data_IF_894042048735
#
_entry.id   IF_894042048735
#
_cell.length_a   1.000
_cell.length_b   1.000
_cell.length_c   1.000
_cell.angle_alpha   90.00
_cell.angle_beta   90.00
_cell.angle_gamma   90.00
#
_symmetry.space_group_name_H-M   'P 1'
#
loop_
_entity.id
_entity.type
_entity.pdbx_description
1 polymer ?
#
# COMPACT_ATOMS: atom_id res chain seq x y z
N UNK A 1 -32.88 -18.07 257.73
CA UNK A 1 -34.29 -18.00 257.78
C UNK A 1 -35.04 -17.07 257.64
N UNK A 2 -35.03 -16.30 256.58
CA UNK A 2 -36.73 -15.04 256.15
C UNK A 2 -37.65 -16.09 256.41
N UNK A 3 -38.74 -15.33 257.58
CA UNK A 3 -39.99 -14.97 257.93
C UNK A 3 -40.74 -14.34 256.73
N UNK A 4 -41.35 -15.26 256.01
CA UNK A 4 -41.81 -14.85 254.42
C UNK A 4 -44.07 -14.59 255.08
N UNK A 5 -43.89 -13.08 255.15
CA UNK A 5 -45.18 -12.87 255.68
C UNK A 5 -46.48 -12.49 253.81
N UNK A 6 -46.92 -13.44 254.07
CA UNK A 6 -48.68 -13.36 253.29
C UNK A 6 -49.26 -11.79 253.57
N UNK A 7 -49.19 -11.03 252.62
CA UNK A 7 -49.58 -9.45 252.37
C UNK A 7 -51.01 -9.16 252.48
N UNK A 8 -51.78 -10.40 252.65
CA UNK A 8 -53.80 -10.30 252.30
C UNK A 8 -53.99 -11.24 254.35
N UNK A 9 -53.22 -11.92 254.31
CA UNK A 9 -53.92 -12.68 255.89
C UNK A 9 -53.05 -12.41 257.08
N UNK A 10 -51.72 -11.64 256.96
CA UNK A 10 -51.02 -11.53 258.22
C UNK A 10 -49.95 -12.66 258.86
N UNK A 11 -50.69 -13.72 258.92
CA UNK A 11 -49.63 -14.96 259.51
C UNK A 11 -48.51 -15.39 258.47
N UNK A 12 -47.65 -15.88 259.51
CA UNK A 12 -45.87 -16.62 258.95
C UNK A 12 -46.64 -17.58 258.41
N UNK A 13 -45.63 -17.82 256.81
CA UNK A 13 -45.58 -19.39 256.27
C UNK A 13 -43.63 -19.40 256.21
N UNK A 14 -43.82 -20.84 256.70
CA UNK A 14 -42.31 -21.31 256.73
C UNK A 14 -41.86 -21.74 254.93
N UNK A 15 -40.84 -21.79 254.78
CA UNK A 15 -39.92 -21.40 253.63
C UNK A 15 -40.21 -22.58 252.22
N UNK A 16 -41.18 -22.99 252.35
CA UNK A 16 -41.37 -23.96 251.39
C UNK A 16 -42.67 -23.99 250.62
N UNK A 17 -43.89 -23.18 250.75
CA UNK A 17 -45.01 -23.35 249.90
C UNK A 17 -44.83 -21.96 248.92
N UNK A 18 -45.40 -22.14 247.71
CA UNK A 18 -45.49 -21.56 246.60
C UNK A 18 -46.98 -20.96 246.42
N UNK A 19 -47.65 -21.32 247.69
CA UNK A 19 -49.04 -20.79 247.54
C UNK A 19 -50.00 -20.41 249.09
N UNK A 20 -50.75 -19.82 249.33
CA UNK A 20 -50.52 -19.12 250.78
C UNK A 20 -51.89 -20.33 251.04
N UNK A 21 -52.37 -21.02 252.15
CA UNK A 21 -53.06 -22.72 252.45
C UNK A 21 -54.33 -21.59 252.76
N UNK A 22 -54.84 -20.24 253.16
CA UNK A 22 -56.08 -20.10 253.37
C UNK A 22 -56.57 -18.99 252.35
N UNK A 23 -55.76 -18.53 251.25
CA UNK A 23 -56.40 -17.58 250.66
C UNK A 23 -55.63 -18.19 248.84
N UNK A 24 -54.99 -19.19 248.52
CA UNK A 24 -55.00 -19.45 247.64
C UNK A 24 -53.86 -18.90 246.22
N UNK A 25 -53.17 -18.08 247.11
CA UNK A 25 -52.45 -17.14 246.19
C UNK A 25 -51.31 -17.02 245.84
N UNK A 26 -50.92 -17.37 245.05
CA UNK A 26 -49.40 -17.67 244.19
C UNK A 26 -48.57 -16.95 244.72
N UNK A 27 -47.08 -17.14 245.12
CA UNK A 27 -46.02 -16.75 245.35
C UNK A 27 -45.40 -16.37 244.15
N UNK A 28 -44.73 -15.66 243.30
CA UNK A 28 -44.16 -15.24 242.19
C UNK A 28 -42.92 -14.96 242.39
N UNK A 29 -41.84 -15.74 242.27
CA UNK A 29 -40.78 -15.07 242.82
C UNK A 29 -39.85 -14.29 241.04
N UNK A 30 -39.54 -13.46 241.38
CA UNK A 30 -39.28 -12.20 240.21
C UNK A 30 -37.90 -12.54 239.54
N UNK A 31 -37.78 -12.60 238.31
CA UNK A 31 -37.15 -13.13 237.15
C UNK A 31 -35.99 -11.01 237.31
N UNK A 32 -34.63 -11.44 237.47
CA UNK A 32 -33.57 -10.90 237.44
C UNK A 32 -33.26 -9.67 236.33
N UNK A 33 -33.25 -8.39 236.17
CA UNK A 33 -32.34 -7.37 235.19
C UNK A 33 -32.03 -7.81 234.07
N UNK A 34 -30.84 -8.80 234.00
CA UNK A 34 -29.89 -9.88 233.54
C UNK A 34 -30.75 -10.44 232.31
N UNK A 35 -31.99 -11.03 232.47
CA UNK A 35 -32.36 -12.18 231.43
C UNK A 35 -33.13 -11.70 230.45
N UNK A 36 -33.57 -10.07 230.73
CA UNK A 36 -34.20 -9.41 229.66
C UNK A 36 -33.43 -8.86 228.06
N UNK A 37 -32.17 -8.90 228.51
CA UNK A 37 -31.35 -8.12 227.72
C UNK A 37 -30.78 -8.93 226.64
N UNK A 38 -30.38 -10.17 227.40
CA UNK A 38 -30.38 -11.09 226.39
C UNK A 38 -31.20 -11.60 225.08
N UNK A 39 -32.43 -11.73 226.01
CA UNK A 39 -33.06 -12.29 224.86
C UNK A 39 -33.78 -10.77 223.59
N UNK A 40 -33.52 -9.64 223.67
CA UNK A 40 -33.90 -8.57 223.13
C UNK A 40 -32.68 -8.75 222.10
N UNK A 41 -31.59 -8.82 222.47
CA UNK A 41 -29.84 -9.13 221.73
C UNK A 41 -30.31 -9.97 220.63
N UNK A 42 -31.00 -11.28 221.23
CA UNK A 42 -31.00 -12.45 220.00
C UNK A 42 -32.17 -12.37 218.96
N UNK A 43 -33.21 -11.53 219.21
CA UNK A 43 -34.09 -11.40 218.50
C UNK A 43 -34.00 -10.06 217.37
N UNK A 44 -33.40 -9.21 217.83
CA UNK A 44 -32.37 -8.10 216.68
C UNK A 44 -31.49 -9.04 215.94
N UNK A 45 -30.53 -10.01 216.34
CA UNK A 45 -29.65 -10.74 215.23
C UNK A 45 -30.51 -11.32 214.11
N UNK A 46 -31.67 -12.24 214.72
CA UNK A 46 -32.44 -12.69 213.75
C UNK A 46 -33.32 -12.29 213.05
N UNK A 47 -33.79 -11.07 212.81
CA UNK A 47 -34.55 -10.37 212.29
C UNK A 47 -33.44 -9.77 211.19
N UNK A 48 -32.06 -9.10 211.89
CA UNK A 48 -31.11 -9.48 211.03
C UNK A 48 -30.99 -10.10 209.60
N UNK A 49 -30.81 -11.50 210.08
CA UNK A 49 -30.12 -12.44 209.64
C UNK A 49 -31.40 -12.52 208.28
N UNK A 50 -32.47 -12.79 208.85
CA UNK A 50 -33.72 -12.61 207.89
C UNK A 50 -33.57 -11.47 206.88
N UNK A 51 -33.74 -10.63 207.30
CA UNK A 51 -33.45 -9.60 206.11
C UNK A 51 -32.60 -9.41 205.23
N UNK A 52 -30.91 -10.23 205.41
CA UNK A 52 -30.22 -10.37 204.89
C UNK A 52 -30.85 -11.64 203.43
N UNK A 53 -31.43 -12.56 204.08
CA UNK A 53 -31.60 -14.06 203.55
C UNK A 53 -32.87 -13.53 202.56
N UNK A 54 -33.90 -12.38 202.95
CA UNK A 54 -34.73 -12.10 201.74
C UNK A 54 -33.95 -11.32 201.01
N UNK A 55 -33.38 -10.18 201.16
CA UNK A 55 -32.05 -9.61 200.32
C UNK A 55 -31.79 -10.26 199.35
N UNK A 56 -30.80 -11.22 199.89
CA UNK A 56 -29.86 -12.09 198.63
C UNK A 56 -31.08 -13.00 198.14
N UNK A 57 -32.34 -13.80 198.31
CA UNK A 57 -33.53 -14.45 197.69
C UNK A 57 -33.93 -13.27 196.59
N UNK A 58 -34.41 -12.04 196.28
CA UNK A 58 -34.33 -11.19 195.61
C UNK A 58 -33.10 -11.13 194.62
N UNK A 59 -31.86 -10.96 195.36
CA UNK A 59 -30.78 -10.96 194.42
C UNK A 59 -30.58 -11.65 193.38
N UNK A 60 -31.00 -12.81 193.72
CA UNK A 60 -30.91 -14.58 193.24
C UNK A 60 -32.28 -14.32 192.34
N UNK A 61 -33.33 -14.04 192.86
CA UNK A 61 -34.54 -14.44 191.52
C UNK A 61 -34.51 -13.37 190.91
N UNK A 62 -33.42 -11.98 190.67
CA UNK A 62 -33.32 -10.60 190.22
C UNK A 62 -32.12 -11.43 188.65
N UNK A 63 -31.17 -11.71 189.38
CA UNK A 63 -30.02 -12.57 188.64
C UNK A 63 -30.61 -13.65 187.72
N UNK A 64 -31.26 -14.28 188.31
CA UNK A 64 -32.26 -15.81 187.58
C UNK A 64 -32.97 -15.34 186.34
N UNK A 65 -33.71 -14.28 186.73
CA UNK A 65 -34.66 -13.75 185.69
C UNK A 65 -33.65 -12.71 184.06
N UNK A 66 -32.22 -12.40 184.72
CA UNK A 66 -31.88 -11.59 183.81
C UNK A 66 -30.73 -12.44 183.59
N UNK A 67 -30.50 -13.55 183.73
CA UNK A 67 -29.70 -14.79 183.48
C UNK A 67 -30.74 -15.53 182.51
N UNK A 68 -31.83 -16.04 182.17
CA UNK A 68 -32.98 -16.11 181.44
C UNK A 68 -33.21 -15.47 180.21
N UNK A 69 -34.03 -13.80 180.46
CA UNK A 69 -33.20 -12.68 179.48
C UNK A 69 -32.04 -12.96 178.46
N UNK A 70 -31.06 -12.95 178.99
CA UNK A 70 -29.54 -12.76 178.19
C UNK A 70 -29.74 -14.40 177.62
N UNK A 71 -29.71 -15.35 178.24
CA UNK A 71 -30.27 -16.90 177.48
C UNK A 71 -31.17 -16.51 176.35
N UNK A 72 -32.24 -16.13 176.42
CA UNK A 72 -32.97 -15.89 175.40
C UNK A 72 -32.59 -14.76 173.93
N UNK A 73 -32.07 -13.56 174.11
CA UNK A 73 -31.18 -12.67 173.77
C UNK A 73 -30.00 -13.03 173.17
N UNK A 74 -29.34 -13.82 173.45
CA UNK A 74 -28.06 -15.03 172.53
C UNK A 74 -29.09 -16.18 172.16
N UNK A 75 -30.11 -16.59 172.64
CA UNK A 75 -30.14 -17.63 171.38
C UNK A 75 -31.36 -16.80 170.49
N UNK A 76 -32.29 -15.91 170.10
CA UNK A 76 -32.49 -15.02 169.20
C UNK A 76 -31.49 -14.55 168.11
N UNK A 77 -30.50 -13.81 169.04
CA UNK A 77 -28.90 -13.64 168.44
C UNK A 77 -28.41 -14.67 167.40
N UNK A 78 -28.47 -15.88 168.10
CA UNK A 78 -27.94 -16.72 167.34
C UNK A 78 -28.98 -17.08 165.96
N UNK A 79 -30.41 -17.34 166.49
CA UNK A 79 -31.12 -17.65 165.36
C UNK A 79 -31.05 -17.02 163.98
N UNK A 80 -30.37 -15.13 164.46
CA UNK A 80 -30.86 -14.61 163.37
C UNK A 80 -29.98 -14.36 162.43
N UNK A 81 -28.38 -14.89 163.50
CA UNK A 81 -26.84 -14.91 162.82
C UNK A 81 -27.05 -16.03 161.66
N UNK A 82 -27.79 -17.01 162.56
CA UNK A 82 -27.88 -18.24 161.33
C UNK A 82 -28.99 -17.86 160.28
N UNK A 83 -30.02 -17.44 160.23
CA UNK A 83 -30.33 -16.93 159.23
C UNK A 83 -29.47 -15.79 158.02
N UNK A 84 -29.05 -15.01 159.14
CA UNK A 84 -27.70 -13.83 157.61
C UNK A 84 -26.74 -14.79 157.32
N UNK A 85 -26.40 -15.88 157.97
CA UNK A 85 -25.48 -17.04 157.50
C UNK A 85 -26.06 -17.47 156.34
N UNK A 86 -27.43 -18.37 156.12
CA UNK A 86 -27.62 -18.71 155.30
C UNK A 86 -28.08 -17.85 154.32
N UNK A 87 -28.60 -16.36 154.50
CA UNK A 87 -28.57 -15.66 153.15
C UNK A 87 -27.35 -15.17 152.28
N UNK A 88 -26.22 -14.73 153.59
CA UNK A 88 -24.48 -14.69 153.18
C UNK A 88 -24.32 -15.96 151.49
N UNK A 89 -24.61 -16.95 152.11
CA UNK A 89 -24.57 -18.37 151.45
C UNK A 89 -25.27 -18.29 149.88
N UNK A 90 -26.53 -18.17 150.06
CA UNK A 90 -27.26 -17.91 148.89
C UNK A 90 -26.67 -16.38 147.96
N UNK A 91 -26.30 -15.54 148.57
CA UNK A 91 -25.72 -14.47 147.76
C UNK A 91 -24.67 -15.10 147.33
N UNK A 92 -23.48 -15.38 147.71
CA UNK A 92 -22.63 -16.08 147.65
C UNK A 92 -23.01 -17.28 146.25
N UNK A 93 -23.77 -18.04 146.21
CA UNK A 93 -24.09 -18.82 145.38
C UNK A 93 -24.45 -18.08 144.07
N UNK A 94 -25.65 -17.49 144.21
CA UNK A 94 -25.86 -16.41 142.94
C UNK A 94 -24.84 -15.47 142.28
N UNK A 95 -24.01 -15.03 143.07
CA UNK A 95 -22.92 -13.90 142.63
C UNK A 95 -21.80 -15.30 142.03
N UNK A 96 -21.76 -16.28 142.00
CA UNK A 96 -21.23 -17.27 141.73
C UNK A 96 -21.50 -17.52 140.39
N UNK A 97 -23.00 -17.83 140.44
CA UNK A 97 -23.36 -18.20 139.10
C UNK A 97 -23.43 -17.05 138.32
N UNK A 98 -23.52 -15.60 138.79
CA UNK A 98 -23.55 -14.83 137.96
C UNK A 98 -22.55 -14.56 137.18
N UNK A 99 -20.86 -14.90 137.88
CA UNK A 99 -19.93 -14.64 137.52
C UNK A 99 -19.41 -15.96 136.64
N UNK A 100 -20.01 -16.58 136.39
CA UNK A 100 -19.91 -17.74 135.96
C UNK A 100 -20.74 -17.27 134.02
N UNK A 101 -21.83 -16.97 134.44
CA UNK A 101 -22.46 -16.45 133.15
C UNK A 101 -21.92 -15.12 132.82
N UNK A 102 -21.42 -14.36 133.15
CA UNK A 102 -20.24 -13.15 132.85
C UNK A 102 -19.10 -13.85 131.94
N UNK A 103 -18.05 -14.49 132.24
CA UNK A 103 -17.08 -15.16 131.46
C UNK A 103 -17.67 -16.15 130.65
N UNK A 104 -18.95 -16.76 130.58
CA UNK A 104 -19.45 -17.39 128.99
C UNK A 104 -20.23 -16.15 127.93
N UNK A 105 -20.43 -14.98 128.68
CA UNK A 105 -20.83 -14.03 127.71
C UNK A 105 -19.28 -13.25 127.33
N UNK A 106 -18.35 -12.86 128.02
CA UNK A 106 -17.05 -13.03 127.45
C UNK A 106 -16.79 -13.78 126.41
N UNK A 107 -16.49 -14.91 127.07
CA UNK A 107 -16.23 -16.09 125.71
C UNK A 107 -16.42 -15.65 124.68
N UNK A 108 -18.10 -15.82 124.41
CA UNK A 108 -18.98 -15.76 123.40
C UNK A 108 -18.50 -14.46 122.78
N UNK A 109 -18.27 -13.25 123.19
CA UNK A 109 -17.88 -12.07 122.67
C UNK A 109 -16.80 -12.05 121.84
N UNK A 110 -15.69 -12.87 122.90
CA UNK A 110 -14.57 -12.96 121.90
C UNK A 110 -14.78 -14.15 120.86
N UNK A 111 -15.48 -14.47 121.18
CA UNK A 111 -15.77 -15.38 119.61
C UNK A 111 -16.50 -14.96 118.79
N UNK A 112 -17.32 -14.09 118.54
CA UNK A 112 -18.19 -13.09 117.86
C UNK A 112 -17.10 -12.12 117.08
N UNK A 113 -16.25 -11.03 117.84
CA UNK A 113 -15.17 -10.55 117.66
C UNK A 113 -13.94 -11.44 116.47
N UNK A 114 -13.96 -12.49 116.52
CA UNK A 114 -12.87 -13.36 115.67
C UNK A 114 -13.57 -13.57 114.56
N UNK A 115 -14.90 -14.16 114.70
CA UNK A 115 -15.96 -14.60 113.52
C UNK A 115 -15.87 -12.95 112.21
N UNK A 116 -15.96 -11.45 112.92
CA UNK A 116 -16.36 -10.10 112.71
C UNK A 116 -15.00 -10.00 112.06
N UNK A 117 -13.83 -10.41 112.99
CA UNK A 117 -12.51 -10.54 112.45
C UNK A 117 -12.42 -11.46 110.73
N UNK A 118 -12.81 -12.65 110.61
CA UNK A 118 -12.45 -13.53 109.80
C UNK A 118 -13.40 -12.81 108.86
N UNK A 119 -14.89 -12.02 108.45
CA UNK A 119 -15.83 -12.10 108.09
C UNK A 119 -15.17 -10.63 107.31
N UNK A 120 -14.80 -9.21 108.37
CA UNK A 120 -14.09 -8.33 107.86
C UNK A 120 -12.98 -8.58 106.72
N UNK A 121 -11.91 -9.93 107.05
CA UNK A 121 -10.64 -9.93 106.11
C UNK A 121 -11.17 -10.55 104.53
N UNK A 122 -12.51 -11.43 104.65
CA UNK A 122 -12.88 -11.81 103.97
C UNK A 122 -13.63 -10.84 102.94
N UNK A 123 -14.23 -9.59 103.48
CA UNK A 123 -14.83 -8.89 102.50
C UNK A 123 -13.35 -8.31 101.82
N UNK A 124 -12.59 -7.67 102.60
CA UNK A 124 -11.60 -6.89 102.03
C UNK A 124 -11.22 -7.95 100.59
N UNK A 125 -10.73 -9.14 100.83
CA UNK A 125 -10.05 -9.72 100.20
C UNK A 125 -11.38 -9.65 98.65
N UNK A 126 -12.47 -9.80 99.04
CA UNK A 126 -13.41 -10.03 97.68
C UNK A 126 -13.28 -8.94 97.42
N UNK A 127 -13.33 -7.25 98.12
CA UNK A 127 -13.07 -6.29 97.45
C UNK A 127 -12.08 -5.77 96.46
N UNK A 128 -10.85 -6.37 97.27
CA UNK A 128 -9.88 -6.29 96.22
C UNK A 128 -9.97 -7.13 94.92
N UNK A 129 -10.51 -8.25 95.05
CA UNK A 129 -10.82 -9.16 93.69
C UNK A 129 -11.25 -8.58 92.81
N UNK A 130 -12.92 -7.30 93.09
CA UNK A 130 -13.30 -6.96 92.41
C UNK A 130 -12.76 -5.93 91.42
N UNK A 131 -11.55 -4.93 92.26
CA UNK A 131 -10.95 -4.52 91.61
C UNK A 131 -9.88 -4.90 90.63
N UNK A 132 -9.81 -5.98 90.74
CA UNK A 132 -8.58 -6.65 89.96
C UNK A 132 -9.34 -7.05 88.66
N UNK A 133 -10.26 -7.79 88.93
CA UNK A 133 -11.61 -8.45 87.98
C UNK A 133 -12.12 -7.44 87.07
N UNK A 134 -12.26 -5.80 87.51
CA UNK A 134 -12.77 -4.65 87.42
C UNK A 134 -11.48 -4.21 85.86
N UNK A 135 -10.73 -4.25 86.30
CA UNK A 135 -9.46 -4.04 85.88
C UNK A 135 -8.88 -4.27 84.65
N UNK A 136 -9.03 -5.91 85.11
CA UNK A 136 -8.92 -6.74 83.70
C UNK A 136 -10.19 -6.72 82.56
N UNK A 137 -11.56 -6.72 83.22
CA UNK A 137 -12.51 -6.45 82.27
C UNK A 137 -12.03 -5.13 81.35
N UNK A 138 -11.65 -3.89 81.69
CA UNK A 138 -11.42 -3.14 81.12
C UNK A 138 -10.47 -3.19 80.11
N UNK A 139 -9.17 -3.86 80.40
CA UNK A 139 -8.02 -4.21 79.97
C UNK A 139 -8.75 -5.34 78.54
N UNK A 140 -9.67 -6.44 78.81
CA UNK A 140 -10.44 -6.78 77.78
C UNK A 140 -11.15 -6.15 76.59
N UNK A 141 -11.79 -4.89 77.28
CA UNK A 141 -12.44 -4.00 76.27
C UNK A 141 -11.39 -3.57 75.34
N UNK A 142 -10.64 -2.81 75.98
CA UNK A 142 -9.48 -2.61 75.14
C UNK A 142 -8.95 -3.07 74.00
N UNK A 143 -8.95 -4.12 74.53
CA UNK A 143 -8.04 -5.57 73.38
C UNK A 143 -8.84 -5.90 72.58
N UNK A 144 -10.24 -5.73 72.67
CA UNK A 144 -11.53 -6.03 71.74
C UNK A 144 -11.62 -4.85 70.61
N UNK A 145 -11.36 -4.01 71.24
CA UNK A 145 -11.54 -2.40 70.34
C UNK A 145 -10.15 -2.52 69.47
N UNK A 146 -9.16 -3.06 69.87
CA UNK A 146 -7.88 -3.11 69.20
C UNK A 146 -7.92 -3.97 67.86
N UNK A 147 -8.53 -5.18 68.58
CA UNK A 147 -8.96 -6.35 67.48
C UNK A 147 -10.16 -6.12 66.70
N UNK A 148 -10.54 -5.06 66.71
CA UNK A 148 -11.68 -4.78 66.06
C UNK A 148 -11.06 -3.49 65.15
N UNK A 149 -10.09 -2.63 65.35
CA UNK A 149 -9.34 -2.03 64.45
C UNK A 149 -8.30 -2.54 63.39
N UNK A 150 -7.59 -3.87 63.61
CA UNK A 150 -6.51 -5.04 62.84
C UNK A 150 -7.90 -5.74 62.29
N UNK A 151 -9.09 -5.68 62.53
CA UNK A 151 -10.06 -6.51 61.66
C UNK A 151 -10.12 -5.86 60.27
N UNK A 152 -10.47 -4.28 60.53
CA UNK A 152 -11.01 -3.49 59.94
C UNK A 152 -9.97 -2.78 58.55
N UNK A 153 -8.80 -2.83 59.49
CA UNK A 153 -7.29 -2.74 58.42
C UNK A 153 -7.41 -3.91 57.78
N UNK A 154 -7.28 -5.42 58.18
CA UNK A 154 -7.01 -6.47 57.09
C UNK A 154 -8.48 -6.31 56.23
N UNK A 155 -9.34 -6.09 56.67
CA UNK A 155 -10.53 -6.12 55.62
C UNK A 155 -10.11 -5.12 54.17
N UNK A 156 -9.50 -3.95 54.86
CA UNK A 156 -9.08 -3.10 53.14
C UNK A 156 -7.92 -3.15 52.57
N UNK A 157 -7.13 -4.23 53.28
CA UNK A 157 -6.01 -4.67 53.06
C UNK A 157 -6.03 -5.88 52.12
N UNK A 158 -7.37 -6.37 52.04
CA UNK A 158 -8.09 -7.62 51.60
C UNK A 158 -8.46 -6.85 50.02
N UNK A 159 -9.19 -5.71 49.91
CA UNK A 159 -9.58 -4.67 48.94
C UNK A 159 -8.82 -4.32 47.97
N UNK A 160 -7.91 -4.15 48.68
CA UNK A 160 -6.34 -3.55 48.00
C UNK A 160 -6.14 -4.60 47.46
N UNK A 161 -5.75 -5.70 47.92
CA UNK A 161 -5.11 -6.79 47.04
C UNK A 161 -5.81 -7.29 46.16
N UNK A 162 -7.83 -6.73 45.99
CA UNK A 162 -8.39 -7.71 45.33
C UNK A 162 -8.42 -6.46 44.02
N UNK A 163 -8.48 -4.90 44.46
CA UNK A 163 -7.98 -4.48 43.35
C UNK A 163 -6.61 -4.50 42.40
N UNK A 164 -5.64 -4.99 43.38
CA UNK A 164 -4.32 -5.38 42.36
C UNK A 164 -4.49 -6.48 41.44
N UNK A 165 -4.86 -7.15 42.50
CA UNK A 165 -5.97 -8.83 41.28
C UNK A 165 -6.15 -8.19 39.77
N UNK A 166 -7.00 -7.44 39.68
CA UNK A 166 -7.76 -6.93 38.87
C UNK A 166 -6.95 -6.55 37.99
N UNK A 167 -6.31 -5.40 38.25
CA UNK A 167 -5.08 -4.68 37.85
C UNK A 167 -4.30 -5.50 37.17
N UNK A 168 -3.62 -6.35 37.52
CA UNK A 168 -2.69 -7.89 36.94
C UNK A 168 -3.11 -8.58 35.90
N UNK A 169 -4.53 -8.73 36.25
CA UNK A 169 -5.15 -9.63 35.45
C UNK A 169 -5.35 -8.11 33.92
N UNK A 170 -5.70 -7.55 34.08
CA UNK A 170 -6.26 -6.06 33.29
C UNK A 170 -4.71 -5.58 32.21
N UNK A 171 -3.53 -5.95 33.01
CA UNK A 171 -2.39 -5.81 32.32
C UNK A 171 -2.07 -6.73 31.84
N UNK A 172 -2.07 -8.25 32.00
CA UNK A 172 -2.18 -9.26 31.48
C UNK A 172 -2.71 -9.35 30.24
N UNK A 173 -4.20 -8.62 30.03
CA UNK A 173 -4.91 -8.71 29.12
C UNK A 173 -4.37 -7.77 27.74
N UNK A 174 -3.89 -6.72 28.47
CA UNK A 174 -2.86 -5.43 27.52
C UNK A 174 -1.64 -6.15 27.51
N UNK A 175 -1.29 -6.65 27.70
CA UNK A 175 0.10 -7.22 27.16
C UNK A 175 -0.41 -8.50 25.72
N UNK A 176 -1.32 -9.32 26.40
CA UNK A 176 -1.75 -10.30 25.06
C UNK A 176 -2.52 -9.46 24.07
N UNK A 177 -3.44 -8.47 23.86
CA UNK A 177 -3.78 -7.53 22.84
C UNK A 177 -2.36 -7.06 22.45
N UNK A 178 -1.12 -6.27 22.94
CA UNK A 178 -0.08 -5.62 22.29
C UNK A 178 0.16 -6.72 21.79
N UNK A 179 0.48 -8.09 21.81
CA UNK A 179 1.35 -9.42 20.87
C UNK A 179 0.96 -9.15 19.82
N UNK A 180 -0.73 -9.49 19.82
CA UNK A 180 -1.62 -10.13 18.91
C UNK A 180 -1.49 -8.13 17.68
N UNK A 181 -1.51 -7.72 18.32
CA UNK A 181 -1.35 -5.84 17.41
C UNK A 181 0.08 -5.94 16.63
N UNK A 182 1.44 -6.44 17.39
CA UNK A 182 2.32 -6.59 16.94
C UNK A 182 2.44 -7.85 15.90
N UNK A 183 1.91 -8.84 16.16
CA UNK A 183 1.74 -9.75 14.79
C UNK A 183 1.00 -9.36 13.76
N UNK A 184 0.18 -8.67 13.83
CA UNK A 184 -1.13 -8.12 12.62
C UNK A 184 0.05 -6.85 12.22
N UNK A 185 0.62 -6.15 12.97
CA UNK A 185 1.75 -5.42 12.28
C UNK A 185 2.94 -5.77 11.26
N UNK A 186 3.00 -6.95 11.50
CA UNK A 186 4.58 -7.95 11.03
C UNK A 186 3.96 -8.57 9.77
N UNK A 187 2.22 -8.89 10.09
CA UNK A 187 1.65 -9.37 8.77
C UNK A 187 1.67 -8.52 7.72
N UNK A 188 1.00 -7.09 7.86
CA UNK A 188 1.10 -6.00 7.33
C UNK A 188 1.98 -5.39 6.58
N UNK A 189 3.36 -5.94 7.43
CA UNK A 189 4.44 -5.29 6.61
C UNK A 189 5.05 -6.01 5.87
N UNK A 190 5.08 -7.49 6.06
CA UNK A 190 5.15 -8.63 4.66
C UNK A 190 3.99 -8.40 3.26
N UNK A 191 2.77 -7.97 3.86
CA UNK A 191 1.97 -7.85 2.77
C UNK A 191 2.46 -6.45 1.86
N UNK A 192 3.28 -4.96 2.37
CA UNK A 192 3.32 -4.27 2.10
C UNK A 192 4.83 -4.48 1.17
N UNK A 193 5.57 -5.24 1.57
CA UNK A 193 6.59 -5.71 1.12
C UNK A 193 6.42 -6.34 -0.23
N UNK A 194 5.44 -7.26 0.01
CA UNK A 194 4.58 -8.03 -1.30
C UNK A 194 4.50 -7.32 -2.43
N UNK A 195 3.77 -5.91 -1.89
CA UNK A 195 2.80 -5.41 -2.90
C UNK A 195 4.27 -4.29 -3.43
N UNK A 196 5.31 -3.79 -2.91
CA UNK A 196 6.52 -3.07 -2.87
C UNK A 196 7.09 -4.25 -4.08
N UNK A 197 6.98 -5.64 -4.15
CA UNK A 197 7.85 -6.26 -5.26
C UNK A 197 7.18 -6.62 -6.38
N UNK A 198 5.57 -6.41 -6.11
CA UNK A 198 5.08 -6.27 -7.39
C UNK A 198 4.25 -5.49 -7.66
N UNK A 199 4.84 -4.05 -7.40
CA UNK A 199 4.53 -2.63 -8.18
C UNK A 199 6.01 -2.54 -8.63
N UNK A 200 7.39 -3.12 -8.60
CA UNK A 200 8.35 -3.08 -8.89
C UNK A 200 8.32 -4.06 -10.65
N UNK A 201 7.91 -4.64 -10.38
CA UNK A 201 7.26 -5.58 -11.48
C UNK A 201 6.42 -5.13 -12.64
N UNK A 202 5.50 -4.62 -12.03
CA UNK A 202 4.87 -4.28 -13.14
C UNK A 202 5.18 -2.63 -13.93
N UNK A 203 6.13 -2.25 -13.04
CA UNK A 203 7.01 -1.23 -13.73
C UNK A 203 7.54 -1.50 -14.68
N UNK A 204 9.23 -2.56 -14.45
CA UNK A 204 9.34 -3.21 -15.77
C UNK A 204 8.82 -3.77 -16.93
N UNK A 205 7.15 -3.94 -16.87
CA UNK A 205 6.07 -4.73 -16.92
C UNK A 205 6.03 -3.31 -18.32
N UNK A 206 5.98 -2.36 -17.87
CA UNK A 206 5.63 -1.03 -18.28
C UNK A 206 6.71 -0.23 -19.27
N UNK A 207 7.96 -0.77 -18.83
CA UNK A 207 9.32 -0.19 -19.44
C UNK A 207 9.13 -1.14 -20.60
N UNK A 208 9.12 -2.40 -20.50
CA UNK A 208 8.54 -3.21 -22.00
C UNK A 208 7.39 -2.71 -22.59
N UNK A 209 6.52 -2.46 -22.34
CA UNK A 209 5.41 -2.02 -22.93
C UNK A 209 5.27 -0.86 -23.85
N UNK A 210 6.43 0.22 -23.30
CA UNK A 210 6.98 1.40 -23.80
C UNK A 210 7.82 1.12 -24.88
N UNK A 211 8.83 0.21 -24.63
CA UNK A 211 9.67 -0.14 -25.84
C UNK A 211 8.65 -0.45 -26.78
N UNK A 212 7.89 -1.54 -26.72
CA UNK A 212 7.42 -2.32 -27.91
C UNK A 212 6.57 -1.18 -28.56
N UNK A 213 5.98 -0.20 -28.06
CA UNK A 213 5.09 0.84 -28.23
C UNK A 213 6.17 1.86 -29.46
N UNK A 214 7.44 1.68 -28.91
CA UNK A 214 8.80 2.59 -29.65
C UNK A 214 8.78 1.86 -31.14
N UNK A 215 8.79 0.37 -31.11
CA UNK A 215 9.32 -0.31 -32.29
C UNK A 215 7.71 -0.28 -33.21
N UNK A 216 6.43 -0.32 -32.45
CA UNK A 216 5.81 -0.25 -33.00
C UNK A 216 5.30 1.38 -33.99
N UNK A 217 5.89 2.61 -33.73
CA UNK A 217 5.94 3.21 -34.04
C UNK A 217 7.23 3.49 -35.33
N UNK A 218 8.18 2.84 -35.23
CA UNK A 218 9.15 2.30 -35.96
C UNK A 218 8.57 1.61 -37.15
N UNK A 219 7.47 0.27 -37.22
CA UNK A 219 7.53 0.00 -38.06
C UNK A 219 6.13 0.68 -38.49
N UNK A 220 5.46 1.29 -38.62
CA UNK A 220 4.73 2.54 -39.00
C UNK A 220 5.56 3.42 -39.92
N UNK A 221 6.67 3.90 -39.38
CA UNK A 221 7.81 4.68 -40.14
C UNK A 221 8.28 3.97 -41.54
N UNK A 222 8.38 2.47 -41.32
CA UNK A 222 8.91 1.68 -42.11
C UNK A 222 8.21 1.23 -43.42
N UNK A 223 6.83 1.40 -42.69
CA UNK A 223 5.61 1.07 -43.67
C UNK A 223 5.21 2.09 -44.65
N UNK A 224 5.54 3.24 -43.77
CA UNK A 224 5.10 4.33 -44.94
C UNK A 224 6.47 4.27 -45.88
N UNK A 225 7.28 3.85 -46.02
CA UNK A 225 8.79 3.60 -46.50
C UNK A 225 8.81 3.04 -47.38
N UNK A 226 7.92 1.61 -47.46
CA UNK A 226 7.87 0.35 -47.94
C UNK A 226 6.89 0.86 -49.22
N UNK A 227 6.06 1.54 -48.53
CA UNK A 227 4.75 1.96 -49.18
C UNK A 227 5.08 3.10 -50.48
N UNK A 228 5.89 3.99 -49.90
CA UNK A 228 5.95 4.85 -51.15
C UNK A 228 7.77 4.38 -51.97
N UNK A 229 8.30 3.60 -51.78
CA UNK A 229 9.44 2.86 -52.56
C UNK A 229 8.05 1.49 -53.19
N UNK A 230 7.35 1.33 -53.25
CA UNK A 230 6.42 0.37 -53.93
C UNK A 230 5.83 1.37 -55.19
N UNK A 231 5.17 2.69 -54.49
CA UNK A 231 4.80 4.01 -55.57
C UNK A 231 6.21 3.78 -56.99
N UNK A 232 7.34 3.74 -55.99
CA UNK A 232 8.46 4.46 -57.41
C UNK A 232 8.43 3.18 -58.58
N UNK A 233 8.83 1.95 -57.33
CA UNK A 233 8.93 0.58 -58.22
C UNK A 233 7.92 1.03 -59.43
N UNK A 234 6.53 0.34 -58.83
CA UNK A 234 5.48 0.79 -59.71
C UNK A 234 5.80 1.99 -61.03
N UNK A 235 6.21 3.41 -60.77
CA UNK A 235 6.10 4.15 -61.74
C UNK A 235 7.64 4.03 -62.60
N UNK A 236 8.39 3.36 -61.97
CA UNK A 236 9.86 2.53 -62.77
C UNK A 236 9.11 1.57 -63.86
N UNK A 237 7.95 0.79 -63.18
CA UNK A 237 7.89 -0.42 -63.98
C UNK A 237 7.09 0.03 -65.04
N UNK A 238 6.29 1.18 -65.22
CA UNK A 238 5.36 1.87 -66.29
C UNK A 238 6.62 2.67 -67.44
N UNK A 239 7.50 3.39 -67.00
CA UNK A 239 8.05 4.16 -67.52
C UNK A 239 9.26 2.67 -68.52
N UNK A 240 9.66 1.75 -67.79
CA UNK A 240 10.31 0.91 -68.56
C UNK A 240 9.28 -0.14 -69.65
N UNK A 241 7.99 0.05 -69.72
CA UNK A 241 7.10 -0.93 -70.56
C UNK A 241 7.04 0.67 -71.34
N UNK A 242 7.04 1.85 -71.20
CA UNK A 242 6.72 2.90 -72.29
C UNK A 242 8.29 2.94 -73.11
N UNK A 243 9.79 2.57 -72.61
CA UNK A 243 10.63 2.80 -73.17
C UNK A 243 10.60 1.56 -74.31
N UNK A 244 10.00 0.22 -73.83
CA UNK A 244 9.95 -0.73 -74.37
C UNK A 244 9.41 -0.11 -75.78
N UNK A 245 8.26 0.41 -75.49
CA UNK A 245 7.16 0.80 -76.88
C UNK A 245 8.11 1.67 -77.86
N UNK A 246 8.94 2.59 -77.22
CA UNK A 246 9.48 3.81 -78.31
C UNK A 246 10.87 2.68 -78.83
N UNK A 247 11.84 1.85 -78.20
CA UNK A 247 12.40 1.10 -78.66
C UNK A 247 11.93 0.17 -80.34
N UNK A 248 10.91 -0.27 -79.70
CA UNK A 248 10.14 -0.90 -81.04
C UNK A 248 9.78 0.02 -82.18
N UNK A 249 8.75 1.53 -81.81
CA UNK A 249 8.85 2.62 -82.77
C UNK A 249 10.31 2.39 -84.01
N UNK A 250 11.15 3.08 -83.03
CA UNK A 250 12.67 3.09 -82.96
C UNK A 250 13.15 2.07 -84.31
N UNK A 251 12.95 1.03 -83.75
CA UNK A 251 13.73 -0.32 -84.52
C UNK A 251 12.92 -0.63 -85.69
N UNK A 252 11.18 -0.58 -85.93
CA UNK A 252 10.65 -0.07 -87.07
C UNK A 252 11.02 0.80 -87.73
N UNK A 253 11.11 2.14 -87.40
CA UNK A 253 11.40 3.36 -88.23
C UNK A 253 13.17 2.68 -88.76
N UNK A 254 13.80 2.18 -88.47
CA UNK A 254 15.36 1.74 -88.51
C UNK A 254 14.99 1.21 -89.82
N UNK A 255 14.29 -0.20 -89.50
CA UNK A 255 13.60 -1.09 -90.62
C UNK A 255 13.31 -0.68 -91.89
N UNK A 256 12.32 0.36 -91.70
CA UNK A 256 11.52 0.83 -92.89
C UNK A 256 12.66 1.67 -93.65
N UNK A 257 13.71 2.42 -92.96
CA UNK A 257 14.40 3.17 -93.51
C UNK A 257 15.86 2.00 -94.52
N UNK A 258 16.22 0.67 -93.99
CA UNK A 258 17.03 0.03 -94.36
C UNK A 258 16.14 -0.90 -95.48
N UNK A 259 14.71 -0.63 -95.49
CA UNK A 259 14.14 -0.93 -97.01
C UNK A 259 14.44 0.05 -97.74
N UNK A 260 14.35 1.38 -97.67
CA UNK A 260 14.34 2.48 -98.33
C UNK A 260 15.42 2.38 -99.25
N UNK A 261 16.95 2.40 -98.20
CA UNK A 261 18.35 2.46 -99.10
C UNK A 261 18.68 0.96 -99.66
N UNK A 262 17.79 -0.21 -99.26
CA UNK A 262 18.07 -1.12 -100.18
C UNK A 262 17.29 -0.96 -101.63
N UNK A 263 16.15 -0.34 -101.58
CA UNK A 263 15.67 0.24 -103.27
C UNK A 263 16.10 0.91 -103.84
N UNK A 264 16.54 2.18 -103.30
CA UNK A 264 17.90 3.11 -103.65
C UNK A 264 19.08 2.42 -104.17
N UNK A 265 19.53 1.55 -103.65
CA UNK A 265 20.52 0.61 -104.05
C UNK A 265 20.57 -0.04 -104.93
N UNK A 266 18.66 -0.85 -104.83
CA UNK A 266 18.94 -1.92 -106.75
C UNK A 266 18.30 -0.59 -107.96
N UNK A 267 17.74 0.69 -107.74
CA UNK A 267 17.24 1.75 -108.63
C UNK A 267 18.58 2.28 -109.40
N UNK A 268 19.92 2.46 -108.39
CA UNK A 268 20.80 3.28 -108.61
C UNK A 268 21.72 1.85 -109.34
N UNK A 269 21.32 0.62 -109.29
CA UNK A 269 22.21 -0.26 -110.23
C UNK A 269 21.58 -0.46 -111.63
N UNK A 270 20.25 -0.37 -111.62
CA UNK A 270 19.59 -0.35 -112.78
C UNK A 270 19.87 0.60 -113.63
N UNK A 271 20.35 1.69 -113.09
CA UNK A 271 20.49 3.37 -113.44
C UNK A 271 21.84 2.99 -113.96
N UNK A 272 22.69 2.65 -113.52
CA UNK A 272 24.21 1.95 -113.98
C UNK A 272 24.13 1.11 -115.17
N UNK A 273 23.42 -0.31 -115.03
CA UNK A 273 23.14 -0.64 -116.12
C UNK A 273 22.42 0.04 -117.36
N UNK A 274 21.35 0.65 -117.25
CA UNK A 274 20.99 1.73 -118.29
C UNK A 274 21.82 2.64 -119.36
N UNK A 275 23.11 2.92 -118.33
CA UNK A 275 23.84 3.89 -118.84
C UNK A 275 25.16 3.61 -119.40
N UNK A 276 25.31 2.10 -119.14
CA UNK A 276 26.21 1.25 -120.05
C UNK A 276 25.61 0.66 -121.39
N UNK A 277 24.48 0.53 -120.90
CA UNK A 277 23.88 -0.10 -122.05
C UNK A 277 23.76 1.38 -123.27
N UNK A 278 23.44 2.52 -122.80
CA UNK A 278 23.32 3.53 -124.14
C UNK A 278 24.73 4.12 -124.21
N UNK A 279 25.59 3.96 -123.40
CA UNK A 279 27.00 4.11 -123.65
C UNK A 279 27.64 3.19 -125.12
N UNK A 280 27.04 2.13 -125.25
CA UNK A 280 27.25 0.73 -126.30
C UNK A 280 26.28 1.17 -127.28
N UNK A 281 25.27 1.90 -127.02
CA UNK A 281 24.94 2.26 -128.36
C UNK A 281 25.39 3.57 -129.03
N UNK A 282 25.77 4.58 -127.98
CA UNK A 282 26.70 5.73 -128.39
C UNK A 282 28.54 5.49 -129.25
N UNK A 283 28.79 4.37 -128.88
CA UNK A 283 29.70 3.72 -129.42
C UNK A 283 29.57 3.14 -131.20
N UNK A 284 28.44 2.42 -130.73
CA UNK A 284 28.08 2.10 -132.26
C UNK A 284 27.55 3.13 -133.05
N UNK A 285 26.71 4.03 -132.61
CA UNK A 285 26.47 4.80 -133.81
C UNK A 285 27.20 5.89 -133.79
N UNK A 286 28.49 5.98 -133.18
CA UNK A 286 30.01 6.69 -133.18
C UNK A 286 30.33 6.12 -134.71
N UNK A 287 30.43 4.52 -134.63
CA UNK A 287 31.11 3.89 -135.49
C UNK A 287 30.48 3.61 -136.79
N UNK A 288 29.27 4.13 -136.80
CA UNK A 288 28.69 4.12 -138.11
C UNK A 288 28.77 5.86 -138.43
N UNK A 289 28.74 6.67 -138.11
CA UNK A 289 29.19 7.81 -138.24
C UNK A 289 30.44 7.85 -138.95
N UNK A 290 31.30 7.34 -138.33
CA UNK A 290 32.68 7.19 -139.03
C UNK A 290 32.80 6.60 -140.35
N UNK A 291 31.80 5.39 -140.30
CA UNK A 291 32.03 4.65 -141.86
C UNK A 291 31.51 5.48 -142.79
N UNK A 292 29.98 6.29 -142.35
CA UNK A 292 29.73 6.91 -143.35
C UNK A 292 30.16 8.53 -144.04
N UNK A 293 31.10 8.66 -143.08
CA UNK A 293 32.09 10.00 -143.53
C UNK A 293 33.18 9.70 -145.17
N UNK A 294 33.67 8.54 -145.05
CA UNK A 294 34.43 8.23 -145.91
C UNK A 294 33.35 8.36 -147.30
N UNK A 295 32.41 7.51 -147.28
CA UNK A 295 31.76 7.36 -148.40
C UNK A 295 31.15 8.91 -149.02
N UNK A 296 30.68 9.88 -147.88
CA UNK A 296 30.35 11.02 -148.13
C UNK A 296 31.47 11.78 -148.89
N UNK A 297 32.73 11.88 -148.65
CA UNK A 297 34.53 12.42 -149.12
C UNK A 297 34.33 11.55 -150.26
N UNK A 298 34.28 10.78 -150.47
CA UNK A 298 34.26 9.71 -151.67
C UNK A 298 33.30 10.50 -152.67
N UNK A 299 31.81 10.64 -152.37
CA UNK A 299 30.89 10.91 -153.47
C UNK A 299 31.15 12.40 -153.40
N UNK A 300 31.95 13.87 -152.70
CA UNK A 300 31.69 14.76 -153.17
C UNK A 300 33.42 15.13 -154.12
N UNK A 301 34.08 13.99 -154.31
CA UNK A 301 35.58 13.80 -154.65
C UNK A 301 34.88 13.84 -156.02
N UNK A 302 33.90 12.47 -156.53
CA UNK A 302 33.42 12.21 -157.31
C UNK A 302 32.80 13.02 -158.38
N UNK A 303 31.76 14.30 -157.77
CA UNK A 303 31.03 15.52 -158.17
C UNK A 303 32.24 16.58 -158.39
N UNK A 304 33.32 16.85 -157.89
CA UNK A 304 34.48 17.73 -158.34
C UNK A 304 35.15 17.63 -159.75
N UNK A 305 35.33 15.99 -159.94
CA UNK A 305 35.84 15.38 -161.09
C UNK A 305 34.44 15.45 -162.36
N UNK A 306 33.68 15.15 -162.12
CA UNK A 306 32.49 15.33 -163.11
C UNK A 306 32.31 16.90 -163.19
N UNK A 307 32.42 17.94 -162.27
CA UNK A 307 32.58 19.00 -162.71
C UNK A 307 33.66 19.59 -163.25
N UNK A 308 34.60 19.53 -163.42
CA UNK A 308 36.00 19.26 -164.08
C UNK A 308 36.15 19.07 -165.28
N UNK A 309 35.39 17.70 -166.04
CA UNK A 309 35.24 17.72 -167.11
C UNK A 309 33.47 17.95 -167.68
N UNK A 310 32.77 18.53 -167.07
CA UNK A 310 31.76 19.32 -168.02
C UNK A 310 32.54 20.90 -168.22
N UNK A 311 33.15 21.04 -167.42
CA UNK A 311 34.05 22.05 -167.64
C UNK A 311 34.59 22.21 -168.92
N UNK A 312 35.63 21.15 -168.91
CA UNK A 312 36.59 21.04 -170.50
C UNK A 312 35.44 20.64 -171.66
N UNK A 313 34.70 20.10 -171.35
CA UNK A 313 33.88 19.65 -172.63
C UNK A 313 32.46 21.27 -173.03
N UNK A 314 32.67 21.80 -172.42
CA UNK A 314 32.08 23.35 -172.58
C UNK A 314 32.84 24.53 -173.66
N UNK A 315 33.82 24.33 -173.22
CA UNK A 315 35.21 24.87 -174.04
C UNK A 315 35.27 25.00 -175.25
N UNK A 316 35.40 22.94 -175.39
CA UNK A 316 35.68 22.52 -176.73
C UNK A 316 34.45 23.01 -177.59
N UNK A 317 33.17 22.29 -177.24
CA UNK A 317 32.44 22.89 -177.77
C UNK A 317 31.79 24.45 -178.33
N UNK A 318 32.49 25.53 -177.53
CA UNK A 318 32.61 26.75 -177.87
C UNK A 318 33.79 26.79 -178.91
N UNK A 319 34.88 26.44 -179.15
CA UNK A 319 35.73 26.64 -180.35
C UNK A 319 35.19 25.74 -181.27
N UNK A 320 33.84 25.00 -181.62
CA UNK A 320 33.61 24.01 -182.19
C UNK A 320 32.25 24.97 -182.71
N UNK A 321 31.51 25.50 -182.32
CA UNK A 321 30.51 26.35 -183.11
C UNK A 321 31.62 28.34 -183.34
N UNK A 322 32.42 28.98 -183.17
CA UNK A 322 32.81 29.47 -183.85
C UNK A 322 33.40 29.26 -185.00
N UNK A 323 34.44 28.35 -185.08
CA UNK A 323 34.59 27.14 -186.59
C UNK A 323 33.51 27.17 -187.52
N UNK A 324 32.29 26.72 -186.91
CA UNK A 324 31.27 26.71 -187.67
C UNK A 324 30.71 28.00 -187.99
N UNK A 325 30.87 29.51 -187.08
CA UNK A 325 30.64 30.61 -187.78
C UNK A 325 31.30 31.25 -188.97
N UNK A 326 32.80 31.07 -188.95
CA UNK A 326 33.97 31.40 -189.71
C UNK A 326 33.36 30.76 -191.31
N UNK A 327 33.25 29.44 -190.90
CA UNK A 327 32.99 28.69 -191.62
C UNK A 327 31.35 28.78 -193.16
N UNK A 328 30.24 29.11 -192.33
CA UNK A 328 29.02 29.79 -192.36
C UNK A 328 29.41 31.74 -193.31
N UNK A 329 30.42 32.15 -192.85
CA UNK A 329 30.51 33.41 -193.46
C UNK A 329 31.06 32.96 -195.05
N UNK A 330 32.54 32.26 -195.02
CA UNK A 330 33.15 31.80 -196.25
C UNK A 330 32.23 31.49 -197.36
N UNK A 331 31.05 30.59 -196.80
CA UNK A 331 30.21 30.12 -197.50
C UNK A 331 29.13 30.91 -198.02
N UNK A 332 29.14 32.54 -197.58
CA UNK A 332 28.14 33.51 -197.85
C UNK A 332 28.74 33.86 -199.17
N UNK A 333 29.97 34.17 -198.71
CA UNK A 333 31.14 34.80 -200.18
C UNK A 333 31.14 34.20 -200.88
N UNK A 334 30.80 32.85 -200.86
CA UNK A 334 31.19 31.97 -201.94
C UNK A 334 29.98 32.03 -203.00
N UNK A 335 28.90 32.09 -202.40
CA UNK A 335 27.68 32.24 -202.64
C UNK A 335 27.28 33.48 -203.81
N UNK A 336 27.81 34.58 -203.20
CA UNK A 336 27.87 36.09 -203.61
C UNK A 336 28.49 35.92 -205.03
N UNK A 337 30.01 35.39 -204.79
CA UNK A 337 30.75 35.03 -206.49
C UNK A 337 30.10 34.60 -207.56
N UNK A 338 29.46 33.44 -207.03
CA UNK A 338 28.42 32.03 -208.17
C UNK A 338 27.44 33.33 -208.79
N UNK A 339 26.87 33.75 -207.83
CA UNK A 339 25.78 34.95 -208.09
C UNK A 339 26.00 35.41 -209.38
N UNK A 340 27.16 36.19 -209.12
CA UNK A 340 27.74 37.38 -210.26
C UNK A 340 28.29 36.50 -211.49
N UNK A 341 28.68 35.39 -211.16
CA UNK A 341 29.39 34.69 -212.37
C UNK A 341 27.98 34.47 -213.08
N UNK A 342 27.11 34.00 -212.99
CA UNK A 342 25.89 33.69 -213.23
C UNK A 342 25.32 35.01 -214.05
N UNK A 343 25.18 36.29 -213.13
CA UNK A 343 24.84 36.90 -214.47
C UNK A 343 25.39 37.72 -215.12
N UNK A 344 26.52 37.59 -215.13
CA UNK A 344 27.85 37.77 -216.39
C UNK A 344 27.45 36.90 -217.60
N UNK A 345 27.35 35.43 -217.78
CA UNK A 345 26.99 34.55 -218.34
C UNK A 345 25.62 35.23 -219.45
N UNK A 346 24.38 35.16 -218.47
CA UNK A 346 23.11 35.31 -219.07
C UNK A 346 23.35 36.97 -220.16
N UNK A 347 24.39 37.91 -219.87
CA UNK A 347 24.53 39.36 -220.58
C UNK A 347 25.24 38.74 -221.78
N UNK A 348 26.27 37.83 -221.93
CA UNK A 348 26.87 37.46 -222.97
C UNK A 348 25.98 36.86 -223.91
N UNK A 349 24.94 35.72 -223.35
CA UNK A 349 24.42 34.84 -224.16
C UNK A 349 23.24 35.70 -225.43
N UNK A 350 22.48 37.24 -224.13
CA UNK A 350 21.95 37.72 -224.88
C UNK A 350 22.63 38.86 -226.35
N UNK A 351 23.76 39.31 -226.00
CA UNK A 351 24.70 39.91 -227.05
C UNK A 351 24.64 39.15 -228.86
N UNK A 352 24.88 38.03 -227.98
CA UNK A 352 25.12 36.79 -229.64
C UNK A 352 23.64 36.56 -230.25
N UNK A 353 22.77 36.86 -229.89
CA UNK A 353 21.48 36.79 -230.93
C UNK A 353 21.09 37.87 -231.64
N UNK A 354 21.42 38.99 -231.06
CA UNK A 354 21.31 40.58 -231.90
C UNK A 354 22.25 40.64 -232.98
N UNK A 355 23.18 40.37 -232.71
CA UNK A 355 24.24 40.29 -234.13
C UNK A 355 23.82 39.21 -235.13
N UNK A 356 23.01 38.28 -235.05
CA UNK A 356 22.36 37.23 -235.91
C UNK A 356 21.24 37.39 -236.71
N UNK A 357 20.76 38.78 -236.40
CA UNK A 357 19.19 38.83 -236.96
C UNK A 357 19.38 40.27 -238.25
N UNK A 358 20.88 40.84 -238.58
CA UNK A 358 21.49 41.59 -239.53
C UNK A 358 21.77 41.22 -241.00
N UNK A 359 22.14 39.72 -240.98
CA UNK A 359 22.90 39.06 -241.96
C UNK A 359 22.11 38.01 -242.57
N UNK A 360 21.85 38.41 -243.83
CA UNK A 360 21.34 36.73 -244.66
C UNK A 360 20.03 37.09 -245.16
N UNK A 361 19.07 37.87 -245.66
CA UNK A 361 18.13 37.74 -246.87
C UNK A 361 19.32 36.62 -247.84
N UNK A 362 18.23 35.64 -248.08
CA UNK A 362 18.56 34.28 -249.57
C UNK A 362 19.13 33.27 -249.66
N UNK A 363 18.35 32.14 -248.96
CA UNK A 363 18.19 31.20 -249.82
C UNK A 363 19.44 29.83 -249.03
N UNK A 364 18.38 29.00 -248.79
CA UNK A 364 17.36 27.75 -249.32
C UNK A 364 18.18 26.48 -248.45
N UNK A 365 17.21 25.42 -248.24
CA UNK A 365 17.32 23.88 -247.85
C UNK A 365 18.59 23.60 -247.70
N UNK A 366 17.29 22.19 -246.97
CA UNK A 366 17.99 20.89 -246.28
C UNK A 366 18.85 20.62 -245.01
N UNK A 367 18.60 20.33 -243.84
CA UNK A 367 18.38 18.30 -243.49
C UNK A 367 19.52 18.22 -242.62
N UNK A 368 18.95 17.61 -241.44
CA UNK A 368 20.09 16.14 -240.79
C UNK A 368 21.02 16.43 -240.91
N UNK A 369 22.08 15.40 -239.79
CA UNK A 369 21.43 14.14 -239.00
C UNK A 369 22.32 13.83 -238.21
N UNK A 370 21.45 13.13 -237.17
CA UNK A 370 22.23 11.68 -236.32
C UNK A 370 23.72 11.36 -235.89
N UNK A 371 24.13 11.12 -234.75
CA UNK A 371 23.70 9.85 -233.67
C UNK A 371 25.01 9.31 -232.59
N UNK A 372 24.50 7.98 -231.89
CA UNK A 372 25.26 7.35 -231.29
C UNK A 372 26.88 7.70 -230.68
N UNK A 373 27.72 7.25 -229.70
CA UNK A 373 27.44 5.61 -229.19
C UNK A 373 28.08 5.77 -227.79
N UNK A 374 28.44 4.36 -226.78
CA UNK A 374 28.75 4.03 -225.42
C UNK A 374 30.16 4.13 -225.28
N UNK A 375 31.23 3.71 -224.33
CA UNK A 375 30.98 2.62 -223.71
C UNK A 375 31.12 2.57 -222.16
N UNK A 376 31.23 1.69 -221.37
CA UNK A 376 31.54 0.48 -220.16
C UNK A 376 31.98 0.97 -219.40
N UNK A 377 31.44 -0.25 -218.26
CA UNK A 377 32.56 -0.48 -217.15
C UNK A 377 31.85 -0.38 -215.58
N UNK A 378 31.12 -0.89 -214.51
CA UNK A 378 31.45 -2.06 -214.14
C UNK A 378 32.72 -2.85 -212.69
N UNK A 379 32.78 -2.86 -211.85
CA UNK A 379 33.53 -3.85 -210.81
C UNK A 379 34.37 -2.95 -210.18
N UNK A 380 34.15 -2.92 -208.56
CA UNK A 380 34.06 -4.15 -207.52
C UNK A 380 35.32 -4.66 -206.95
N UNK A 381 34.96 -4.51 -205.50
CA UNK A 381 36.67 -5.17 -204.57
C UNK A 381 37.10 -4.03 -203.92
N UNK A 382 36.90 -3.93 -202.49
CA UNK A 382 37.33 -4.87 -201.56
C UNK A 382 38.87 -5.55 -201.36
N UNK A 383 39.59 -4.65 -200.17
CA UNK A 383 40.38 -5.48 -199.09
C UNK A 383 41.32 -4.78 -198.71
N UNK A 384 40.57 -4.81 -197.40
CA UNK A 384 41.32 -5.44 -195.63
C UNK A 384 42.79 -4.63 -195.89
N UNK A 385 43.90 -4.08 -194.91
CA UNK A 385 43.83 -5.08 -193.25
C UNK A 385 43.96 -3.97 -192.27
N UNK A 386 43.57 -4.59 -190.97
CA UNK A 386 44.02 -5.01 -190.09
C UNK A 386 45.46 -4.08 -189.50
N UNK A 387 45.44 -3.80 -188.45
CA UNK A 387 45.67 -4.42 -187.08
C UNK A 387 46.50 -2.90 -186.58
N UNK A 388 45.97 -2.62 -185.06
CA UNK A 388 46.82 -3.78 -183.88
C UNK A 388 48.40 -3.27 -183.61
N UNK A 389 48.80 -3.09 -182.42
CA UNK A 389 48.37 -2.97 -180.98
C UNK A 389 49.60 -2.18 -180.10
N UNK A 390 49.41 -1.43 -179.07
CA UNK A 390 48.78 -2.40 -178.17
C UNK A 390 48.23 -1.29 -176.51
#
# INVERSE_FOLDING_TARGET
MKLVFCSRCGKEATDKQFYCTECGTKIILGETPQERSEKEEFKKKYEGARAMHDSLLRQYEYLKAEHERVVSERNDLRTALKGKEEAVVKLAESNRFLEEDAKRLEAALKEKDEQIGKISKQLQAIQSRESEISKSYQELLRERENLRQVLEEDKKLREEYAKMQRLYEEDKKILQSQKETLANYNEVAKERDNYKKEVRELRKELDEANKLKGIAKAHEGLQKEFDLLNKAHKGALEELERLKIEMAKMKGMYEEEARKYASLEEENRALLENYEELNKDNRSMKMELDSLRPEVEGLRQRIKDMESRIAATSEKLKESEEKNRELLLKHLELSSSYHKLLEGVKQAIQGHQDIRSQAEEEKGQAEEPEREDKPKGLRALLRRRTESDE
#
